data_IF_157797957795
#
_entry.id   IF_157797957795
#
_cell.length_a   1.000
_cell.length_b   1.000
_cell.length_c   1.000
_cell.angle_alpha   90.00
_cell.angle_beta   90.00
_cell.angle_gamma   90.00
#
_symmetry.space_group_name_H-M   'P 1'
#
loop_
_entity.id
_entity.type
_entity.pdbx_description
1 polymer ?
#
# COMPACT_ATOMS: atom_id res chain seq x y z
N UNK A 1 20.79 16.66 17.44
CA UNK A 1 21.09 15.32 18.04
C UNK A 1 19.88 14.70 17.90
N UNK A 2 18.94 14.42 17.83
CA UNK A 2 17.74 13.91 18.00
C UNK A 2 16.93 13.78 16.84
N UNK A 3 17.11 14.11 15.56
CA UNK A 3 16.75 14.07 13.98
C UNK A 3 17.70 12.70 13.47
N UNK A 4 19.08 13.17 13.84
CA UNK A 4 19.63 11.65 13.17
C UNK A 4 19.53 10.05 14.20
N UNK A 5 19.71 10.25 15.31
CA UNK A 5 19.22 9.50 15.80
C UNK A 5 17.79 8.46 14.91
N UNK A 6 16.95 9.31 15.37
CA UNK A 6 15.30 8.89 14.56
C UNK A 6 15.50 8.49 13.41
N UNK A 7 16.45 8.70 12.94
CA UNK A 7 16.52 8.96 11.28
C UNK A 7 17.33 7.28 10.96
N UNK A 8 18.56 7.18 11.94
CA UNK A 8 19.04 6.20 12.01
C UNK A 8 18.20 4.89 12.92
N UNK A 9 16.99 5.15 13.32
CA UNK A 9 16.22 4.27 14.11
C UNK A 9 15.59 4.21 12.93
N UNK A 10 14.90 4.85 12.30
CA UNK A 10 13.83 4.23 11.37
C UNK A 10 14.76 3.30 9.76
N UNK A 11 15.95 4.04 9.55
CA UNK A 11 16.97 2.93 8.65
C UNK A 11 17.05 1.63 9.09
N UNK A 12 17.26 1.32 10.68
CA UNK A 12 17.44 0.03 11.47
C UNK A 12 16.33 -0.75 10.77
N UNK A 13 15.52 0.09 11.57
CA UNK A 13 13.68 -0.33 11.40
C UNK A 13 13.52 -1.24 9.88
N UNK A 14 13.43 0.03 8.56
CA UNK A 14 13.45 -0.69 7.67
C UNK A 14 14.23 -1.77 6.92
N UNK A 15 15.51 -1.93 7.24
CA UNK A 15 16.08 -2.79 6.93
C UNK A 15 16.41 -3.97 7.28
N UNK A 16 15.17 -4.28 8.61
CA UNK A 16 15.12 -5.19 9.20
C UNK A 16 13.78 -5.80 8.41
N UNK A 17 12.95 -4.78 8.28
CA UNK A 17 12.05 -5.03 7.59
C UNK A 17 12.01 -5.96 6.00
N UNK A 18 13.25 -5.34 5.38
CA UNK A 18 13.73 -6.12 3.76
C UNK A 18 14.15 -7.52 4.54
N UNK A 19 14.92 -7.82 5.72
CA UNK A 19 14.83 -9.57 6.25
C UNK A 19 13.54 -10.08 6.62
N UNK A 20 12.80 -9.64 6.49
CA UNK A 20 11.35 -10.67 6.51
C UNK A 20 10.69 -10.80 5.51
N UNK A 21 11.28 -10.43 4.21
CA UNK A 21 10.54 -10.82 2.92
C UNK A 21 10.84 -11.95 2.48
N UNK A 22 11.93 -12.66 2.81
CA UNK A 22 11.81 -14.26 2.87
C UNK A 22 11.14 -14.98 3.46
N UNK A 23 9.95 -14.85 4.40
CA UNK A 23 9.30 -15.75 5.46
C UNK A 23 7.69 -14.98 4.90
N UNK A 24 7.49 -15.30 3.38
CA UNK A 24 6.24 -15.03 2.98
C UNK A 24 4.95 -16.19 3.41
N UNK A 25 3.94 -15.43 4.31
CA UNK A 25 2.96 -16.02 4.34
C UNK A 25 1.20 -15.87 4.23
N UNK A 26 1.17 -15.88 2.64
CA UNK A 26 -0.35 -15.51 2.06
C UNK A 26 -0.97 -16.12 2.89
N UNK A 27 -2.42 -15.51 3.13
CA UNK A 27 -3.64 -15.52 3.47
C UNK A 27 -4.52 -14.80 2.24
N UNK A 28 -5.88 -14.96 2.55
CA UNK A 28 -6.82 -14.78 2.07
C UNK A 28 -7.41 -13.39 2.67
N UNK A 29 -7.03 -11.97 2.26
CA UNK A 29 -7.55 -10.48 3.01
C UNK A 29 -8.43 -10.36 2.48
N UNK A 30 -10.14 -10.15 3.01
CA UNK A 30 -10.91 -9.25 2.78
C UNK A 30 -10.35 -8.08 2.96
N UNK A 31 -10.87 -7.29 1.86
CA UNK A 31 -10.18 -5.68 1.97
C UNK A 31 -11.11 -4.68 2.40
N UNK A 32 -12.67 -5.15 2.66
CA UNK A 32 -13.35 -4.46 3.57
C UNK A 32 -12.93 -3.68 4.52
N UNK A 33 -13.10 -4.73 5.44
CA UNK A 33 -12.85 -4.76 6.79
C UNK A 33 -11.37 -4.61 7.18
N UNK A 34 -10.40 -5.14 6.47
CA UNK A 34 -9.03 -4.79 6.79
C UNK A 34 -8.83 -3.50 6.60
N UNK A 35 -9.27 -2.37 5.43
CA UNK A 35 -8.79 -1.30 5.25
C UNK A 35 -9.45 -0.47 6.04
N UNK A 36 -10.43 -0.62 6.04
CA UNK A 36 -10.95 0.46 7.32
C UNK A 36 -10.76 0.11 9.19
N UNK A 37 -10.34 -0.60 9.64
CA UNK A 37 -9.22 -1.43 10.58
C UNK A 37 -8.07 -0.51 10.59
N UNK A 38 -7.48 -0.50 9.45
CA UNK A 38 -6.21 -0.37 9.45
C UNK A 38 -5.94 1.22 9.12
N UNK A 39 -7.08 1.91 8.37
CA UNK A 39 -7.07 3.95 8.35
C UNK A 39 -7.61 4.04 9.26
N UNK A 40 -8.43 3.19 10.73
CA UNK A 40 -8.77 3.73 11.80
C UNK A 40 -7.67 4.07 12.98
N UNK A 41 -6.42 2.57 12.55
CA UNK A 41 -5.16 2.70 13.75
C UNK A 41 -4.50 3.80 12.67
N UNK A 42 -4.11 4.16 11.46
CA UNK A 42 -3.77 5.01 11.21
C UNK A 42 -3.53 6.12 11.34
N UNK A 43 -5.42 6.84 11.11
CA UNK A 43 -5.96 7.60 11.54
C UNK A 43 -5.21 8.47 12.96
N UNK A 44 -5.41 7.17 14.28
CA UNK A 44 -4.84 7.66 15.55
C UNK A 44 -3.59 7.58 15.75
N UNK A 45 -2.72 6.71 14.75
CA UNK A 45 -1.17 7.05 15.44
C UNK A 45 -0.68 8.45 14.63
N UNK A 46 -1.21 8.49 13.38
CA UNK A 46 -0.84 9.66 12.63
C UNK A 46 -1.17 11.13 13.62
N UNK A 47 -2.32 11.16 14.21
CA UNK A 47 -2.97 12.27 14.93
C UNK A 47 -3.74 12.78 14.17
N UNK A 48 -4.70 12.26 12.99
CA UNK A 48 -5.28 12.90 11.81
C UNK A 48 -6.53 12.80 12.05
N UNK A 49 -7.72 13.52 11.52
CA UNK A 49 -8.37 13.53 11.19
C UNK A 49 -8.96 12.08 10.55
N UNK A 50 -9.76 11.01 10.80
CA UNK A 50 -9.90 9.93 9.84
C UNK A 50 -11.00 10.41 8.63
N UNK A 51 -11.08 11.41 8.66
CA UNK A 51 -11.94 11.64 7.68
C UNK A 51 -11.18 12.62 6.06
N UNK A 52 -9.80 12.65 6.55
CA UNK A 52 -8.87 13.00 5.49
C UNK A 52 -8.74 11.75 4.15
N UNK A 53 -8.92 10.63 4.93
CA UNK A 53 -8.86 9.14 3.95
C UNK A 53 -10.08 8.98 3.46
N UNK A 54 -10.53 8.78 2.57
CA UNK A 54 -11.77 8.15 1.57
C UNK A 54 -11.35 6.72 1.28
N UNK A 55 -11.96 5.89 1.44
CA UNK A 55 -12.41 4.79 0.86
C UNK A 55 -13.77 4.18 0.49
N UNK A 56 -13.39 3.57 -0.94
CA UNK A 56 -14.51 3.53 -1.88
C UNK A 56 -13.92 2.20 -3.01
N UNK A 57 -14.88 0.78 -2.44
CA UNK A 57 -15.44 -0.30 -2.86
C UNK A 57 -16.19 -0.75 -3.96
N UNK A 58 -15.86 -1.05 -5.24
CA UNK A 58 -16.82 -1.86 -5.78
C UNK A 58 -17.64 -2.88 -5.15
N UNK A 59 -16.79 -3.75 -4.72
CA UNK A 59 -17.40 -4.83 -4.02
C UNK A 59 -16.67 -5.60 -2.76
N UNK A 60 -16.14 -6.16 -2.06
CA UNK A 60 -15.55 -6.75 -1.05
C UNK A 60 -14.54 -8.07 -1.47
N UNK A 61 -13.30 -8.02 -2.62
CA UNK A 61 -12.87 -8.59 -2.55
C UNK A 61 -11.68 -8.97 -2.01
N UNK A 62 -11.09 -10.48 -2.13
CA UNK A 62 -10.00 -11.27 -1.10
C UNK A 62 -9.22 -10.75 -1.63
N UNK A 63 -7.86 -9.99 -1.26
CA UNK A 63 -6.88 -10.31 -2.08
C UNK A 63 -5.33 -11.42 -1.50
N UNK A 64 -5.17 -12.17 -1.54
CA UNK A 64 -3.94 -13.17 -1.46
C UNK A 64 -2.64 -12.44 -1.20
N UNK A 65 -2.47 -12.56 -0.34
CA UNK A 65 -1.33 -11.67 0.63
C UNK A 65 -0.98 -11.71 1.75
N UNK A 66 0.40 -11.78 2.75
CA UNK A 66 0.94 -11.91 3.77
C UNK A 66 0.88 -10.18 4.32
N UNK A 67 -0.38 -10.46 5.82
CA UNK A 67 -1.29 -9.93 6.65
C UNK A 67 -0.12 -8.75 6.84
N UNK A 68 1.27 -9.10 7.14
CA UNK A 68 2.17 -8.11 7.73
C UNK A 68 2.56 -7.28 6.57
N UNK A 69 2.73 -8.28 5.51
CA UNK A 69 3.82 -7.37 4.23
C UNK A 69 2.67 -6.33 4.17
N UNK A 70 1.35 -6.67 3.70
CA UNK A 70 -0.12 -5.53 3.25
C UNK A 70 0.57 -4.09 4.16
N UNK A 71 0.42 -4.59 5.59
CA UNK A 71 0.23 -3.70 6.48
C UNK A 71 1.55 -2.66 6.06
N UNK A 72 2.69 -3.41 6.04
CA UNK A 72 3.87 -2.48 5.59
C UNK A 72 3.93 -1.41 4.32
N UNK A 73 3.53 -2.05 3.21
CA UNK A 73 2.76 -1.80 2.15
C UNK A 73 2.02 -0.29 2.38
N UNK A 74 0.82 -0.67 2.93
CA UNK A 74 -0.04 0.36 3.16
C UNK A 74 0.57 1.69 4.61
N UNK A 75 1.36 1.30 5.02
CA UNK A 75 2.01 1.75 5.92
C UNK A 75 2.76 2.87 5.36
N UNK A 76 3.63 2.40 4.34
CA UNK A 76 4.91 3.16 3.76
C UNK A 76 4.24 4.34 2.46
N UNK A 77 3.16 3.39 1.72
CA UNK A 77 2.24 4.65 0.82
C UNK A 77 1.29 5.35 1.34
N UNK A 78 0.65 5.33 2.27
CA UNK A 78 -0.16 5.95 2.83
C UNK A 78 0.58 7.35 3.71
N UNK A 79 1.96 6.65 4.44
CA UNK A 79 2.43 7.72 5.29
C UNK A 79 3.34 8.60 4.29
N UNK A 80 3.13 8.24 3.04
CA UNK A 80 3.82 9.66 2.03
C UNK A 80 2.19 10.19 1.69
N UNK A 81 1.57 9.58 0.86
CA UNK A 81 0.29 10.66 0.86
C UNK A 81 -0.44 11.43 1.66
N UNK A 82 -0.22 11.13 3.33
CA UNK A 82 -0.25 12.25 4.85
C UNK A 82 0.70 13.36 4.43
N UNK A 83 2.00 12.91 4.48
CA UNK A 83 2.73 13.84 4.20
C UNK A 83 2.57 14.63 3.27
N UNK A 84 2.04 14.55 1.64
CA UNK A 84 2.76 15.51 0.67
C UNK A 84 0.85 15.90 0.25
N UNK A 85 -0.23 15.46 0.86
CA UNK A 85 -1.78 15.64 0.56
C UNK A 85 -2.17 16.83 1.35
N UNK A 86 -2.97 17.84 0.94
CA UNK A 86 -3.65 18.68 1.81
C UNK A 86 -3.80 19.04 3.28
N UNK A 87 -4.33 17.61 4.06
CA UNK A 87 -5.20 17.32 4.69
C UNK A 87 -6.61 17.82 5.23
N UNK A 88 -7.10 18.26 4.44
CA UNK A 88 -8.69 18.75 3.97
C UNK A 88 -9.20 16.87 3.92
N UNK A 89 -10.32 16.77 4.54
CA UNK A 89 -11.19 15.75 4.18
C UNK A 89 -11.61 14.86 2.87
N UNK A 90 -11.32 13.65 2.28
CA UNK A 90 -10.80 13.58 1.39
C UNK A 90 -9.58 13.49 0.48
N UNK A 91 -8.94 14.13 1.36
CA UNK A 91 -7.28 14.06 0.39
C UNK A 91 -6.57 13.05 0.48
N UNK A 92 -6.57 11.99 0.94
CA UNK A 92 -6.07 10.91 0.82
C UNK A 92 -7.56 9.76 0.35
N UNK A 93 -7.59 9.30 -0.98
CA UNK A 93 -8.43 8.51 -1.60
C UNK A 93 -7.72 6.48 -1.38
N UNK A 94 -8.57 6.26 -1.06
CA UNK A 94 -8.70 5.03 -1.45
C UNK A 94 -9.30 4.04 -2.33
N UNK A 95 -9.37 3.59 -3.26
CA UNK A 95 -10.23 3.08 -4.10
C UNK A 95 -9.62 1.31 -4.30
N UNK A 96 -10.70 0.18 -4.28
CA UNK A 96 -10.69 -1.00 -4.82
C UNK A 96 -11.86 -1.44 -5.96
N UNK A 97 -10.32 -1.66 -6.90
CA UNK A 97 -11.48 -2.40 -8.26
C UNK A 97 -11.13 -4.14 -7.96
N UNK A 98 -12.59 -4.77 -8.48
CA UNK A 98 -12.59 -5.64 -8.10
C UNK A 98 -12.10 -5.76 -9.90
N UNK A 99 -11.29 -7.14 -10.60
CA UNK A 99 -11.10 -7.12 -12.04
C UNK A 99 -11.33 -9.19 -12.36
N UNK A 100 -12.56 -9.53 -12.02
CA UNK A 100 -12.79 -10.70 -12.00
C UNK A 100 -12.72 -11.13 -13.31
N UNK A 101 -12.48 -11.54 -14.24
CA UNK A 101 -12.12 -11.27 -15.75
C UNK A 101 -11.33 -11.83 -15.64
N UNK A 102 -9.84 -11.34 -14.95
CA UNK A 102 -8.31 -11.21 -14.85
C UNK A 102 -7.90 -12.21 -13.22
N UNK A 103 -8.53 -12.39 -12.56
CA UNK A 103 -8.77 -13.22 -11.44
C UNK A 103 -7.47 -12.03 -10.86
N UNK A 104 -7.45 -10.90 -10.62
CA UNK A 104 -7.27 -9.58 -9.92
C UNK A 104 -8.32 -8.63 -9.45
N UNK A 105 -7.06 -8.00 -7.82
CA UNK A 105 -8.03 -7.04 -7.56
C UNK A 105 -6.69 -5.81 -7.54
N UNK A 106 -7.46 -4.50 -7.49
CA UNK A 106 -6.58 -3.43 -7.93
C UNK A 106 -6.99 -2.25 -6.79
N UNK A 107 -5.70 -2.53 -6.06
CA UNK A 107 -5.73 -1.20 -4.98
C UNK A 107 -5.10 0.19 -5.26
N UNK A 108 -6.06 1.33 -5.37
CA UNK A 108 -5.35 2.44 -5.81
C UNK A 108 -5.52 3.25 -4.44
N UNK A 109 -4.59 3.91 -4.28
CA UNK A 109 -4.09 4.78 -3.17
C UNK A 109 -3.58 6.11 -4.32
N UNK A 110 -4.50 7.48 -3.81
CA UNK A 110 -4.01 8.69 -4.46
C UNK A 110 -4.18 9.86 -3.18
N UNK A 111 -3.52 11.04 -3.76
CA UNK A 111 -3.33 11.99 -2.73
C UNK A 111 -3.69 13.30 -3.73
N UNK A 112 -3.64 13.88 -2.76
CA UNK A 112 -3.90 15.59 -3.67
C UNK A 112 -3.21 16.54 -3.39
N UNK A 113 -1.69 15.79 -3.33
CA UNK A 113 -0.44 17.17 -3.24
C UNK A 113 0.08 17.20 -4.41
N UNK A 114 1.10 17.71 -4.71
CA UNK A 114 2.08 17.92 -5.79
C UNK A 114 2.45 16.86 -6.66
N UNK A 115 1.99 15.78 -6.44
CA UNK A 115 2.39 14.86 -6.87
C UNK A 115 3.82 14.16 -7.40
N UNK A 116 4.57 13.84 -7.95
CA UNK A 116 5.56 13.21 -8.77
C UNK A 116 6.11 13.66 -9.38
N UNK A 117 7.68 14.70 -9.12
CA UNK A 117 7.88 15.42 -10.10
C UNK A 117 8.69 14.62 -11.47
N UNK A 118 9.17 15.19 -12.49
CA UNK A 118 9.06 14.83 -13.34
C UNK A 118 10.68 13.73 -13.46
N UNK A 119 11.83 14.42 -12.75
CA UNK A 119 13.03 13.66 -12.56
C UNK A 119 13.01 12.53 -11.83
N UNK A 120 12.14 12.97 -10.83
CA UNK A 120 11.54 11.74 -10.04
C UNK A 120 11.25 10.56 -10.23
N UNK A 121 10.63 10.79 -11.22
CA UNK A 121 9.33 9.28 -12.02
C UNK A 121 9.99 7.71 -11.94
N UNK A 122 11.50 8.13 -12.47
CA UNK A 122 12.13 6.84 -13.23
C UNK A 122 12.56 6.45 -11.64
N UNK A 123 12.79 6.85 -10.92
CA UNK A 123 13.66 6.73 -9.42
C UNK A 123 12.97 6.41 -8.16
N UNK A 124 11.71 6.75 -8.00
CA UNK A 124 11.39 6.60 -6.57
C UNK A 124 11.24 5.42 -5.94
N UNK A 125 11.09 3.87 -7.01
CA UNK A 125 11.26 3.09 -6.11
C UNK A 125 13.06 2.52 -6.04
N UNK A 126 14.19 3.35 -6.80
CA UNK A 126 15.76 3.22 -6.52
C UNK A 126 15.54 3.09 -4.39
N UNK A 127 16.63 2.49 -3.81
CA UNK A 127 16.91 2.54 -2.49
C UNK A 127 17.67 3.36 -2.29
N UNK A 128 16.96 4.39 -1.06
CA UNK A 128 17.23 5.25 -0.51
C UNK A 128 17.37 6.69 -1.14
N UNK A 129 16.17 6.47 -2.47
CA UNK A 129 16.16 7.79 -3.26
C UNK A 129 15.07 8.72 -2.20
N UNK A 130 15.58 9.97 -2.19
CA UNK A 130 14.43 10.43 -1.57
C UNK A 130 14.40 12.39 -1.32
N UNK A 131 13.57 12.70 -1.79
CA UNK A 131 13.44 14.42 -1.93
C UNK A 131 12.78 14.97 -1.10
N UNK A 132 13.12 14.39 0.06
CA UNK A 132 12.80 14.97 1.58
C UNK A 132 13.67 14.84 2.17
N UNK A 133 14.62 15.75 2.97
CA UNK A 133 15.69 15.43 4.28
C UNK A 133 15.32 14.68 5.02
N UNK A 134 14.03 14.13 5.84
CA UNK A 134 13.78 13.42 6.81
C UNK A 134 13.67 11.90 6.43
N UNK A 135 13.17 11.93 5.23
CA UNK A 135 13.34 10.84 4.49
C UNK A 135 14.11 9.54 4.69
N UNK A 136 14.18 8.46 4.59
CA UNK A 136 15.21 7.61 4.78
C UNK A 136 15.33 6.89 2.66
N UNK A 137 14.04 7.21 2.45
CA UNK A 137 14.31 6.84 1.18
C UNK A 137 13.62 5.36 0.26
N UNK A 138 13.49 4.21 1.13
CA UNK A 138 13.68 3.35 1.69
C UNK A 138 12.31 2.68 1.61
N UNK A 139 11.16 3.53 1.99
CA UNK A 139 9.67 3.20 2.29
C UNK A 139 8.91 2.53 0.25
N UNK A 140 9.16 3.48 -0.46
CA UNK A 140 8.96 3.20 -1.60
C UNK A 140 9.31 1.83 -2.29
N UNK A 141 10.54 1.68 -1.64
CA UNK A 141 11.54 0.66 -2.39
C UNK A 141 11.06 -0.43 -1.51
N UNK A 142 10.85 -1.04 -0.55
CA UNK A 142 10.42 -1.78 0.56
C UNK A 142 8.67 -2.18 0.28
N UNK A 143 8.31 -1.34 0.39
CA UNK A 143 6.74 -1.87 -0.35
C UNK A 143 6.66 -2.43 -2.02
N UNK A 144 7.34 -2.15 -2.63
CA UNK A 144 7.46 -2.57 -3.97
C UNK A 144 7.93 -4.45 -3.91
N UNK A 145 9.26 -4.18 -2.91
CA UNK A 145 9.57 -5.45 -2.68
C UNK A 145 8.81 -6.41 -1.96
N UNK A 146 8.04 -5.79 -0.96
CA UNK A 146 6.95 -6.90 -0.42
C UNK A 146 5.95 -7.39 -1.56
N UNK A 147 5.56 -6.06 -2.28
CA UNK A 147 4.90 -6.17 -3.20
C UNK A 147 4.89 -7.51 -4.28
N UNK A 148 6.27 -7.81 -4.35
CA UNK A 148 7.20 -8.68 -5.19
C UNK A 148 7.17 -10.08 -4.82
N UNK A 149 7.68 -10.18 -3.17
CA UNK A 149 7.42 -11.84 -2.29
C UNK A 149 5.92 -11.84 -2.19
N UNK A 150 4.38 -11.43 -2.61
CA UNK A 150 3.57 -11.84 -2.59
C UNK A 150 2.65 -12.03 -3.96
N UNK A 151 3.60 -12.07 -4.99
CA UNK A 151 3.31 -11.88 -6.72
C UNK A 151 2.54 -10.79 -6.98
N UNK A 152 2.46 -9.48 -6.38
CA UNK A 152 1.62 -8.38 -6.59
C UNK A 152 2.72 -7.42 -7.40
N UNK A 153 2.15 -6.55 -7.68
CA UNK A 153 2.76 -4.97 -8.79
C UNK A 153 2.49 -4.43 -8.03
N UNK A 154 3.43 -3.46 -7.51
CA UNK A 154 3.12 -1.85 -7.11
C UNK A 154 3.76 -0.98 -8.13
N UNK A 155 3.20 0.12 -8.93
CA UNK A 155 3.45 1.15 -10.11
C UNK A 155 2.81 2.08 -9.27
N UNK A 156 3.86 3.39 -9.76
CA UNK A 156 3.22 4.79 -9.70
C UNK A 156 2.65 4.95 -11.48
N UNK A 157 0.94 5.42 -11.21
CA UNK A 157 0.36 5.45 -12.25
C UNK A 157 0.22 6.51 -12.92
N UNK A 158 0.03 7.84 -12.76
CA UNK A 158 -0.04 9.30 -12.35
C UNK A 158 -0.25 10.23 -11.82
N UNK A 159 -0.35 11.40 -11.93
CA UNK A 159 -0.43 12.48 -11.18
C UNK A 159 -1.97 12.97 -11.14
N UNK A 160 -3.03 12.79 -10.22
CA UNK A 160 -4.11 13.27 -10.69
C UNK A 160 -4.52 14.00 -9.24
N UNK A 161 -4.65 14.98 -8.60
CA UNK A 161 -4.07 16.02 -8.99
C UNK A 161 -2.46 15.48 -8.29
N UNK A 162 -2.43 15.00 -7.21
CA UNK A 162 -1.44 14.41 -6.44
C UNK A 162 -0.69 12.91 -7.09
N UNK A 163 -0.09 12.58 -6.22
CA UNK A 163 0.27 10.77 -6.65
C UNK A 163 -0.62 9.86 -6.47
N UNK A 164 -0.81 8.98 -7.56
CA UNK A 164 -0.98 7.96 -7.81
C UNK A 164 -0.42 6.78 -7.83
N UNK A 165 -0.36 5.65 -6.75
CA UNK A 165 -0.17 4.70 -6.68
C UNK A 165 -0.92 3.27 -7.17
N UNK A 166 -0.32 2.19 -7.67
CA UNK A 166 -1.61 1.06 -7.97
C UNK A 166 -0.81 -0.51 -7.35
N UNK A 167 -1.79 -1.11 -6.26
CA UNK A 167 -1.13 -2.09 -6.10
C UNK A 167 -2.43 -3.24 -6.95
N UNK A 168 -1.55 -4.33 -7.82
CA UNK A 168 -2.26 -5.13 -8.74
C UNK A 168 -1.72 -6.74 -7.89
N UNK A 169 -2.95 -7.55 -7.06
CA UNK A 169 -2.68 -9.24 -6.95
C UNK A 169 -3.70 -9.42 -7.08
N UNK A 170 -3.30 -10.53 -6.35
CA UNK A 170 -4.29 -12.04 -7.03
C UNK A 170 -5.61 -11.91 -5.78
N UNK A 171 -6.47 -12.17 -7.02
CA UNK A 171 -8.32 -12.23 -6.27
C UNK A 171 -8.12 -13.76 -6.33
N UNK A 172 -8.46 -14.44 -5.60
CA UNK A 172 -8.70 -15.83 -5.30
C UNK A 172 -10.31 -16.77 -5.17
N UNK A 173 -11.47 -15.57 -5.66
CA UNK A 173 -12.57 -16.09 -5.38
C UNK A 173 -13.18 -17.71 -5.95
N UNK A 174 -11.96 -18.01 -7.08
CA UNK A 174 -12.21 -19.27 -8.07
C UNK A 174 -11.85 -20.48 -7.39
N UNK A 175 -11.25 -20.58 -6.45
CA UNK A 175 -10.91 -22.26 -5.91
C UNK A 175 -11.90 -22.41 -5.24
N UNK A 176 -13.26 -21.68 -4.81
CA UNK A 176 -14.25 -22.38 -3.98
C UNK A 176 -15.23 -22.85 -4.87
N UNK A 177 -15.50 -22.23 -6.35
CA UNK A 177 -16.05 -22.77 -7.29
C UNK A 177 -15.66 -23.89 -7.84
N UNK A 178 -14.19 -24.14 -7.74
CA UNK A 178 -13.94 -25.22 -8.16
C UNK A 178 -14.49 -26.39 -7.50
N UNK A 179 -13.64 -26.73 -6.05
CA UNK A 179 -14.19 -27.29 -5.02
C UNK A 179 -15.97 -27.40 -4.66
N UNK A 180 -16.58 -26.80 -5.17
CA UNK A 180 -18.39 -26.81 -5.12
C UNK A 180 -18.98 -27.41 -6.14
N UNK A 181 -18.09 -27.46 -7.14
CA UNK A 181 -18.76 -28.27 -8.42
C UNK A 181 -17.94 -29.67 -8.08
N UNK A 182 -17.12 -29.99 -7.72
CA UNK A 182 -16.39 -31.62 -7.27
C UNK A 182 -16.94 -32.24 -6.28
N UNK A 183 -18.05 -31.41 -5.75
CA UNK A 183 -18.65 -31.85 -4.06
C UNK A 183 -19.90 -32.61 -4.90
N UNK A 184 -20.67 -32.47 -5.80
CA UNK A 184 -21.71 -33.06 -6.44
C UNK A 184 -21.68 -34.43 -7.39
N UNK A 185 -21.01 -34.92 -7.38
CA UNK A 185 -20.75 -35.85 -8.12
C UNK A 185 -21.21 -37.60 -7.00
#
# INVERSE_FOLDING_TARGET
INDNAQRLERLVRDVLELGRRDKTSQEQLRLAGFLESFLDEMAMHEQVDRSVFSLSLDSDPALLFDRTHLNQVLWNLLSNALRYCSGRPGAVRIEVRDLPSSERVELHIMDDGAGVGEEARGKIFEPIFTTHSRGTGLGLYIARELCEANDALLEWVDNQPGAHFRIIGRNQRWQEHLNAEDSRD
#
